data_IF_586117258389
#
_entry.id   IF_586117258389
#
_cell.length_a   1.000
_cell.length_b   1.000
_cell.length_c   1.000
_cell.angle_alpha   90.00
_cell.angle_beta   90.00
_cell.angle_gamma   90.00
#
_symmetry.space_group_name_H-M   'P 1'
#
loop_
_entity.id
_entity.type
_entity.pdbx_description
1 polymer ?
#
# COMPACT_ATOMS: atom_id res chain seq x y z
N UNK A 1 -8.73 -11.90 -5.96
CA UNK A 1 -7.94 -13.27 -5.72
C UNK A 1 -8.36 -14.29 -6.96
N UNK A 2 -7.59 -14.83 -7.87
CA UNK A 2 -7.62 -16.01 -8.28
C UNK A 2 -7.83 -17.42 -8.43
N UNK A 3 -8.42 -17.62 -6.82
CA UNK A 3 -8.31 -19.03 -6.57
C UNK A 3 -9.87 -19.83 -7.44
N UNK A 4 -9.18 -20.54 -7.43
CA UNK A 4 -10.70 -22.02 -8.22
C UNK A 4 -10.11 -23.23 -7.50
N UNK A 5 -11.16 -23.90 -7.33
CA UNK A 5 -10.66 -25.31 -6.14
C UNK A 5 -9.35 -26.27 -6.86
N UNK A 6 -9.33 -26.18 -8.59
CA UNK A 6 -8.32 -27.16 -9.11
C UNK A 6 -7.99 -26.48 -10.25
N UNK A 7 -7.88 -25.63 -10.80
CA UNK A 7 -6.92 -24.09 -11.54
C UNK A 7 -7.63 -23.19 -11.25
N UNK A 8 -6.74 -21.78 -11.32
CA UNK A 8 -7.18 -20.15 -11.26
C UNK A 8 -8.85 -20.36 -12.12
N UNK A 9 -9.50 -19.36 -11.79
CA UNK A 9 -11.07 -18.75 -12.68
C UNK A 9 -10.22 -17.96 -13.47
N UNK A 10 -9.44 -17.41 -13.33
CA UNK A 10 -8.56 -16.28 -14.44
C UNK A 10 -7.29 -16.74 -14.48
N UNK A 11 -6.85 -17.62 -15.68
CA UNK A 11 -5.05 -17.68 -15.75
C UNK A 11 -4.43 -16.58 -16.48
N UNK A 12 -4.75 -15.73 -16.62
CA UNK A 12 -4.47 -14.31 -16.94
C UNK A 12 -3.63 -13.77 -16.09
N UNK A 13 -2.29 -13.42 -15.97
CA UNK A 13 -1.76 -12.40 -15.22
C UNK A 13 -2.31 -11.14 -14.95
N UNK A 14 -2.15 -10.56 -13.48
CA UNK A 14 -2.22 -8.91 -13.59
C UNK A 14 -3.31 -8.32 -12.71
N UNK A 15 -3.06 -7.53 -11.85
CA UNK A 15 -3.95 -7.11 -11.33
C UNK A 15 -4.57 -5.32 -10.93
N UNK A 16 -3.63 -4.69 -11.90
CA UNK A 16 -3.77 -3.31 -12.37
C UNK A 16 -3.36 -3.26 -13.66
N UNK A 17 -4.05 -2.03 -14.29
CA UNK A 17 -4.08 -1.34 -15.45
C UNK A 17 -4.27 0.28 -15.68
N UNK A 18 -4.09 0.38 -16.61
CA UNK A 18 -4.03 2.11 -17.26
C UNK A 18 -4.47 1.62 -18.40
N UNK A 19 -5.49 2.37 -19.18
CA UNK A 19 -5.55 2.40 -20.52
C UNK A 19 -6.86 3.29 -21.35
N UNK A 20 -7.39 3.04 -22.37
CA UNK A 20 -8.65 3.78 -22.96
C UNK A 20 -9.61 2.23 -22.91
N UNK A 21 -11.28 3.00 -22.59
CA UNK A 21 -11.93 2.64 -22.58
C UNK A 21 -12.40 2.17 -24.23
N UNK A 22 -12.28 1.67 -24.79
CA UNK A 22 -12.52 0.62 -26.05
C UNK A 22 -14.39 0.82 -26.65
N UNK A 23 -15.05 0.46 -25.69
CA UNK A 23 -16.51 0.30 -25.47
C UNK A 23 -17.17 -0.01 -24.28
N UNK A 24 -18.46 0.49 -24.13
CA UNK A 24 -19.39 0.36 -23.49
C UNK A 24 -20.19 -0.11 -23.66
N UNK A 25 -20.98 -1.35 -22.28
CA UNK A 25 -22.34 -1.61 -22.39
C UNK A 25 -23.55 -1.11 -22.18
N UNK A 26 -24.26 -1.34 -23.08
CA UNK A 26 -25.68 -0.82 -22.62
C UNK A 26 -25.68 0.13 -21.80
N UNK A 27 -25.59 -0.06 -20.45
CA UNK A 27 -26.36 0.14 -19.70
C UNK A 27 -25.39 0.88 -18.47
N UNK A 28 -24.21 1.09 -19.23
CA UNK A 28 -22.71 2.12 -18.31
C UNK A 28 -23.23 3.18 -18.47
N UNK A 29 -22.93 4.20 -17.30
CA UNK A 29 -23.32 5.33 -17.37
C UNK A 29 -22.06 6.61 -17.05
N UNK A 30 -20.85 5.89 -15.81
CA UNK A 30 -19.89 6.86 -15.67
C UNK A 30 -18.70 6.59 -16.28
N UNK A 31 -18.87 5.94 -17.62
CA UNK A 31 -17.45 5.66 -18.44
C UNK A 31 -18.31 5.62 -20.00
N UNK A 32 -17.47 6.23 -20.65
CA UNK A 32 -17.37 6.66 -22.40
C UNK A 32 -16.13 5.83 -22.78
N UNK A 33 -16.78 5.31 -24.31
CA UNK A 33 -15.40 5.28 -25.26
C UNK A 33 -14.72 6.71 -25.48
N UNK A 34 -13.04 5.95 -25.64
CA UNK A 34 -12.15 7.07 -25.81
C UNK A 34 -12.08 7.86 -24.25
N UNK A 35 -12.36 7.35 -23.00
CA UNK A 35 -12.62 7.60 -21.66
C UNK A 35 -10.89 6.87 -21.34
N UNK A 36 -10.14 7.68 -20.79
CA UNK A 36 -8.57 7.44 -19.94
C UNK A 36 -9.07 7.00 -18.75
N UNK A 37 -8.34 5.69 -18.28
CA UNK A 37 -8.95 5.23 -17.28
C UNK A 37 -7.76 4.08 -16.56
N UNK A 38 -8.05 3.99 -15.18
CA UNK A 38 -7.16 3.45 -14.88
C UNK A 38 -7.85 2.48 -13.40
N UNK A 39 -6.92 1.57 -12.75
CA UNK A 39 -7.28 1.05 -11.62
C UNK A 39 -7.25 -0.44 -11.17
N UNK A 40 -7.76 -1.59 -11.32
CA UNK A 40 -7.51 -3.06 -10.63
C UNK A 40 -8.79 -3.78 -11.60
N UNK A 41 -7.86 -4.98 -11.41
CA UNK A 41 -8.78 -5.66 -12.51
C UNK A 41 -8.05 -6.99 -12.85
N UNK A 42 -8.77 -8.43 -12.76
CA UNK A 42 -8.73 -9.58 -12.83
C UNK A 42 -7.50 -9.97 -14.30
N UNK A 43 -6.35 -10.37 -14.23
CA UNK A 43 -5.88 -10.75 -15.50
C UNK A 43 -5.41 -9.67 -16.88
N UNK A 44 -4.95 -8.63 -16.03
CA UNK A 44 -4.94 -7.05 -16.89
C UNK A 44 -3.74 -7.18 -18.11
N UNK A 45 -2.63 -8.47 -17.54
CA UNK A 45 -1.69 -8.65 -18.71
C UNK A 45 -2.81 -9.35 -19.90
N UNK A 46 -3.04 -8.37 -20.96
CA UNK A 46 -3.93 -8.29 -21.81
C UNK A 46 -3.91 -7.19 -22.62
N UNK A 47 -4.17 -7.05 -23.81
CA UNK A 47 -4.35 -5.73 -24.88
C UNK A 47 -5.73 -5.10 -24.29
N UNK A 48 -6.73 -6.63 -23.99
CA UNK A 48 -8.16 -5.56 -23.38
C UNK A 48 -8.54 -6.73 -22.27
N UNK A 49 -9.62 -6.14 -21.54
CA UNK A 49 -10.43 -6.33 -20.87
C UNK A 49 -11.67 -5.82 -20.42
N UNK A 50 -12.80 -7.05 -20.10
CA UNK A 50 -13.79 -6.66 -19.83
C UNK A 50 -14.08 -6.38 -17.82
N UNK A 51 -14.44 -5.43 -17.55
CA UNK A 51 -14.42 -4.86 -16.38
C UNK A 51 -16.13 -3.76 -15.69
N UNK A 52 -16.61 -4.94 -14.73
CA UNK A 52 -17.95 -4.05 -14.36
C UNK A 52 -17.66 -2.73 -14.07
N UNK A 53 -18.97 -1.86 -14.59
CA UNK A 53 -18.86 -0.39 -13.96
C UNK A 53 -18.37 0.09 -12.53
N UNK A 54 -19.22 -1.10 -12.22
CA UNK A 54 -18.60 -0.92 -10.29
C UNK A 54 -17.85 -1.35 -10.34
N UNK A 55 -16.56 -1.72 -10.60
CA UNK A 55 -15.23 -2.52 -10.64
C UNK A 55 -14.62 -0.96 -9.55
N UNK A 56 -12.92 -1.29 -9.45
CA UNK A 56 -12.04 -0.34 -8.83
C UNK A 56 -11.48 0.28 -10.24
N UNK A 57 -12.49 0.89 -10.78
CA UNK A 57 -11.97 1.82 -12.21
C UNK A 57 -12.25 3.41 -11.43
N UNK A 58 -10.81 4.37 -12.12
CA UNK A 58 -11.27 5.76 -12.16
C UNK A 58 -11.13 6.33 -13.29
N UNK A 59 -11.01 7.16 -13.67
CA UNK A 59 -10.37 8.33 -15.18
C UNK A 59 -9.31 8.44 -14.61
N UNK A 60 -7.77 8.26 -15.64
CA UNK A 60 -6.91 8.43 -15.03
C UNK A 60 -6.80 9.98 -15.12
N UNK A 61 -5.78 10.60 -14.20
CA UNK A 61 -5.48 11.98 -13.67
C UNK A 61 -4.79 12.43 -15.00
N UNK A 62 -5.15 13.40 -15.78
CA UNK A 62 -4.41 14.26 -16.97
C UNK A 62 -2.83 14.69 -16.60
N UNK A 63 -2.03 14.93 -15.50
CA UNK A 63 -1.16 15.09 -15.33
C UNK A 63 -0.40 13.37 -15.33
N UNK A 64 -0.81 12.54 -15.51
CA UNK A 64 -0.21 11.33 -15.63
C UNK A 64 0.18 10.90 -16.67
N UNK A 65 1.27 9.84 -16.98
CA UNK A 65 1.40 8.91 -17.72
C UNK A 65 0.01 7.67 -17.62
N UNK A 66 0.30 6.77 -18.61
CA UNK A 66 -0.22 5.20 -18.32
C UNK A 66 0.56 4.79 -17.16
N UNK A 67 1.67 4.23 -17.98
CA UNK A 67 2.67 3.68 -16.70
C UNK A 67 2.49 4.20 -15.74
N UNK A 68 2.85 5.69 -15.40
CA UNK A 68 2.58 6.16 -14.07
C UNK A 68 1.08 5.58 -13.17
N UNK A 69 0.12 6.07 -13.59
CA UNK A 69 -1.02 5.14 -13.66
C UNK A 69 -1.20 4.14 -13.24
N UNK A 70 -0.90 3.10 -14.35
CA UNK A 70 -0.73 1.60 -13.55
C UNK A 70 0.24 1.22 -12.80
N UNK A 71 0.92 2.15 -11.69
CA UNK A 71 2.19 1.76 -10.77
C UNK A 71 1.08 2.36 -9.33
N UNK A 72 0.36 2.61 -9.79
CA UNK A 72 -0.58 3.49 -8.92
C UNK A 72 -1.24 2.28 -7.41
N UNK A 73 -2.29 1.40 -8.43
CA UNK A 73 -3.51 0.96 -7.55
C UNK A 73 -3.18 0.11 -6.27
N UNK A 74 -2.53 -1.14 -6.59
CA UNK A 74 -1.93 -2.35 -5.78
C UNK A 74 -1.47 -1.05 -4.76
N UNK A 75 -0.50 -0.51 -5.07
CA UNK A 75 0.99 0.18 -4.31
C UNK A 75 -0.12 0.80 -2.50
N UNK A 76 -0.41 2.10 -3.18
CA UNK A 76 -1.13 3.47 -2.66
C UNK A 76 -2.35 2.65 -2.04
N UNK A 77 -3.25 2.02 -2.57
CA UNK A 77 -4.48 1.34 -1.45
C UNK A 77 -3.36 0.17 -0.66
N UNK A 78 -3.15 -0.54 -1.03
CA UNK A 78 -2.55 -0.99 0.34
C UNK A 78 -2.03 -0.36 1.60
N UNK A 79 -1.10 0.39 1.07
CA UNK A 79 -0.87 1.44 2.04
C UNK A 79 -1.71 2.37 2.83
N UNK A 80 -2.70 2.91 2.13
CA UNK A 80 -3.81 3.61 2.52
C UNK A 80 -4.69 2.91 3.25
N UNK A 81 -4.94 1.32 3.16
CA UNK A 81 -5.79 0.59 3.84
C UNK A 81 -5.39 0.28 5.14
N UNK A 82 -3.70 0.11 4.87
CA UNK A 82 -3.68 -0.34 6.63
C UNK A 82 -2.87 0.89 7.60
N UNK A 83 -2.33 2.52 6.39
CA UNK A 83 -2.07 3.27 7.31
C UNK A 83 -3.81 3.71 7.97
N UNK A 84 -4.47 4.31 7.41
CA UNK A 84 -5.94 4.84 7.74
C UNK A 84 -6.99 3.86 8.30
N UNK A 85 -7.08 2.61 7.65
CA UNK A 85 -8.08 1.92 8.17
C UNK A 85 -7.78 0.94 9.46
N UNK A 86 -6.62 0.40 9.23
CA UNK A 86 -5.74 -0.42 10.23
C UNK A 86 -4.73 -0.04 11.49
N UNK A 87 -3.98 0.89 10.89
CA UNK A 87 -3.11 1.18 11.52
C UNK A 87 -3.93 3.01 12.33
N UNK A 88 -4.71 3.20 11.90
CA UNK A 88 -5.80 4.69 12.57
C UNK A 88 -4.86 5.63 12.30
N UNK A 89 -3.84 6.24 11.65
CA UNK A 89 -2.97 7.03 11.22
C UNK A 89 -3.35 8.21 11.95
N UNK A 90 -2.75 9.10 13.06
CA UNK A 90 -3.10 10.54 13.88
C UNK A 90 -1.76 11.32 13.21
N UNK A 91 -2.07 12.33 13.04
CA UNK A 91 -0.82 13.68 12.85
C UNK A 91 -0.03 13.59 14.26
N UNK A 92 1.33 13.83 14.03
CA UNK A 92 2.46 13.46 15.04
C UNK A 92 2.53 12.54 15.74
N UNK A 93 1.82 11.76 14.75
CA UNK A 93 2.71 9.84 15.45
C UNK A 93 3.95 9.83 14.88
N UNK A 94 4.61 8.90 15.13
CA UNK A 94 6.12 8.55 14.73
C UNK A 94 5.56 7.17 14.19
N UNK A 95 5.86 7.06 12.57
CA UNK A 95 5.59 6.50 12.03
C UNK A 95 7.11 5.59 11.56
N UNK A 96 7.43 4.31 11.40
CA UNK A 96 8.32 3.82 10.76
C UNK A 96 7.67 2.93 9.22
N UNK A 97 8.52 3.34 8.42
CA UNK A 97 8.42 2.44 7.08
C UNK A 97 9.47 1.35 6.23
N UNK A 98 9.31 0.10 7.14
CA UNK A 98 10.18 -0.64 7.02
C UNK A 98 10.13 -1.32 5.29
N UNK A 99 11.02 -0.90 4.00
CA UNK A 99 10.73 -1.15 2.35
C UNK A 99 10.26 0.00 2.10
N UNK A 100 10.58 1.21 2.42
CA UNK A 100 10.08 2.34 2.04
C UNK A 100 10.54 2.54 0.66
N UNK A 101 11.24 1.93 0.21
CA UNK A 101 11.47 2.21 -1.62
C UNK A 101 10.98 1.18 -2.50
N UNK A 102 10.06 0.52 -1.88
CA UNK A 102 9.08 -0.71 -2.90
C UNK A 102 7.96 0.21 -3.28
N UNK A 103 7.34 -0.18 -3.78
CA UNK A 103 5.86 0.07 -4.72
C UNK A 103 4.80 0.79 -3.28
N UNK A 104 4.18 -0.55 -2.32
CA UNK A 104 3.60 -0.05 -1.10
C UNK A 104 4.86 1.00 -0.34
N UNK A 105 5.68 0.41 -0.33
CA UNK A 105 6.69 1.41 0.53
C UNK A 105 6.71 3.08 0.30
N UNK A 106 6.94 3.29 -0.68
CA UNK A 106 6.89 4.98 -1.70
C UNK A 106 5.62 5.64 -1.58
N UNK A 107 4.12 4.50 -1.49
CA UNK A 107 2.80 5.32 -1.45
C UNK A 107 2.80 5.48 0.39
N UNK A 108 3.73 4.14 1.02
CA UNK A 108 3.01 4.20 2.82
C UNK A 108 4.29 5.87 3.13
N UNK A 109 5.31 6.11 2.86
CA UNK A 109 5.75 7.49 2.87
C UNK A 109 4.54 8.72 2.63
N UNK A 110 4.68 8.80 1.49
CA UNK A 110 4.05 9.72 0.69
C UNK A 110 2.49 10.50 1.84
N UNK A 111 2.05 8.88 2.04
CA UNK A 111 -0.10 8.84 2.62
C UNK A 111 0.69 9.42 4.37
N UNK A 112 1.71 8.65 5.04
CA UNK A 112 2.11 8.72 5.99
C UNK A 112 2.19 10.45 6.49
N UNK A 113 2.83 10.97 5.39
CA UNK A 113 3.88 12.40 5.24
C UNK A 113 1.84 13.27 5.42
N UNK A 114 1.05 12.69 4.36
CA UNK A 114 -0.37 13.37 3.90
C UNK A 114 -1.23 13.32 4.95
N UNK A 115 -0.84 12.41 6.47
CA UNK A 115 -1.66 12.14 7.54
C UNK A 115 -1.29 12.89 8.54
N UNK A 116 -0.06 13.78 8.16
CA UNK A 116 0.66 14.65 9.25
C UNK A 116 1.64 13.69 10.46
N UNK A 117 2.52 12.38 9.87
CA UNK A 117 3.09 11.83 10.67
C UNK A 117 4.59 12.31 10.71
N UNK A 118 5.08 11.88 11.75
CA UNK A 118 6.70 12.20 11.47
C UNK A 118 7.58 10.64 10.80
N UNK A 119 7.82 10.82 9.96
CA UNK A 119 8.25 9.37 9.09
C UNK A 119 9.71 8.88 9.18
N UNK A 120 10.06 7.65 9.51
CA UNK A 120 11.20 7.34 9.31
C UNK A 120 10.95 5.96 8.02
N UNK A 121 11.60 6.26 6.88
CA UNK A 121 11.99 5.00 5.79
C UNK A 121 13.43 4.40 6.33
N UNK A 122 12.90 2.87 5.83
CA UNK A 122 14.19 2.08 6.18
C UNK A 122 13.72 1.23 4.52
N UNK A 123 15.23 1.61 4.04
CA UNK A 123 15.58 1.43 2.51
C UNK A 123 16.58 0.87 2.41
N UNK A 124 17.67 0.27 1.30
CA UNK A 124 18.70 0.37 1.01
C UNK A 124 19.63 1.70 0.53
N UNK A 125 20.56 1.40 0.74
CA UNK A 125 21.79 2.60 0.17
C UNK A 125 21.87 3.48 -0.85
N UNK A 126 21.42 2.80 -1.91
CA UNK A 126 21.02 3.34 -3.17
C UNK A 126 19.43 4.11 -3.35
N UNK A 127 18.95 4.05 -2.29
CA UNK A 127 17.17 4.33 -2.12
C UNK A 127 16.97 5.58 -1.26
N UNK A 128 18.46 5.95 -0.68
CA UNK A 128 18.26 6.71 0.51
C UNK A 128 17.70 8.28 -0.31
N UNK A 129 18.24 8.88 -1.49
CA UNK A 129 17.95 10.22 -1.42
C UNK A 129 16.43 10.29 -2.03
N UNK A 130 15.72 9.14 -2.69
CA UNK A 130 14.72 8.64 -3.07
C UNK A 130 13.52 8.56 -1.93
N UNK A 131 13.91 7.90 -1.07
CA UNK A 131 12.69 7.83 0.07
C UNK A 131 12.47 9.23 0.61
N UNK A 132 14.18 9.61 0.89
CA UNK A 132 13.93 11.39 1.42
C UNK A 132 13.36 12.38 1.00
N UNK A 133 13.22 11.74 -1.02
CA UNK A 133 12.42 13.71 -1.82
C UNK A 133 10.71 12.79 -1.59
N UNK A 134 10.65 11.55 -1.01
CA UNK A 134 9.31 11.21 -1.19
C UNK A 134 8.42 11.77 0.44
N UNK A 135 9.34 12.92 1.15
CA UNK A 135 9.06 13.44 2.13
C UNK A 135 8.95 12.72 3.34
N UNK A 136 10.09 11.42 3.81
CA UNK A 136 10.84 11.07 5.08
C UNK A 136 11.43 11.85 6.17
N UNK A 137 11.43 11.87 7.06
CA UNK A 137 11.75 13.25 7.87
C UNK A 137 13.33 12.57 8.19
N UNK A 138 13.58 11.17 8.28
CA UNK A 138 14.66 10.52 8.74
C UNK A 138 14.82 9.01 7.44
N UNK A 139 15.72 8.95 6.96
CA UNK A 139 16.21 7.47 6.05
C UNK A 139 17.35 6.81 6.66
N UNK A 140 16.70 5.60 7.08
CA UNK A 140 17.72 4.43 7.63
C UNK A 140 18.36 3.54 6.31
N UNK A 141 19.42 3.60 6.43
CA UNK A 141 20.02 2.44 5.04
C UNK A 141 20.54 1.17 6.23
N UNK A 142 19.76 0.26 5.66
CA UNK A 142 19.24 -1.40 6.56
C UNK A 142 20.40 -2.08 6.38
N UNK A 143 21.72 -1.60 5.56
CA UNK A 143 22.11 -2.49 5.43
C UNK A 143 23.60 -2.18 6.09
N UNK A 144 23.82 -0.97 6.68
CA UNK A 144 24.55 -0.06 7.64
C UNK A 144 24.27 -0.30 9.08
N UNK A 145 22.63 -0.17 9.56
CA UNK A 145 22.38 0.22 10.83
C UNK A 145 20.77 -0.60 11.08
N UNK A 146 21.15 -1.14 12.07
CA UNK A 146 19.65 -1.59 12.46
C UNK A 146 18.65 -1.10 13.36
N UNK A 147 17.85 -0.39 12.74
CA UNK A 147 16.88 0.47 13.29
C UNK A 147 16.70 0.12 15.12
N UNK A 148 16.33 -0.96 15.04
CA UNK A 148 15.61 -1.78 16.85
C UNK A 148 16.90 -1.45 17.54
N UNK A 149 18.10 -1.02 17.34
CA UNK A 149 19.19 -1.33 18.55
C UNK A 149 19.45 0.46 18.62
N UNK A 150 18.99 1.41 17.90
CA UNK A 150 18.76 2.90 18.38
C UNK A 150 17.89 3.13 19.26
N UNK A 151 17.37 2.38 20.14
CA UNK A 151 16.58 2.70 21.17
C UNK A 151 15.31 3.53 20.73
N UNK A 152 14.84 4.14 19.82
CA UNK A 152 13.87 5.02 19.13
C UNK A 152 12.65 3.88 19.03
N UNK A 153 11.54 4.43 19.30
CA UNK A 153 10.32 4.22 19.54
C UNK A 153 9.37 4.84 18.95
N UNK A 154 8.09 3.80 17.90
CA UNK A 154 7.28 4.06 17.19
C UNK A 154 6.11 3.93 17.44
N UNK A 155 5.12 5.03 17.29
CA UNK A 155 3.24 4.26 16.98
C UNK A 155 2.95 3.46 16.32
N UNK A 156 3.63 3.42 15.21
CA UNK A 156 2.88 2.61 13.59
C UNK A 156 4.31 1.85 13.43
N UNK A 157 4.76 0.85 12.83
CA UNK A 157 5.42 0.08 12.26
C UNK A 157 4.80 -0.48 10.54
N UNK A 158 5.05 0.32 9.57
CA UNK A 158 4.76 -0.30 8.97
C UNK A 158 5.46 -1.32 8.14
N UNK A 159 5.51 -3.18 8.01
CA UNK A 159 6.50 -3.84 6.79
C UNK A 159 6.02 -3.77 5.68
N UNK A 160 6.42 -3.66 4.69
CA UNK A 160 5.94 -3.73 3.64
C UNK A 160 6.78 -4.98 2.69
N UNK A 161 7.55 -5.65 2.98
CA UNK A 161 8.07 -6.77 2.21
C UNK A 161 8.31 -8.31 2.84
N UNK A 162 7.93 -8.48 4.29
CA UNK A 162 7.69 -10.00 4.85
C UNK A 162 9.21 -10.17 5.41
N UNK A 163 10.15 -9.15 5.28
CA UNK A 163 11.29 -9.31 5.75
C UNK A 163 12.01 -9.08 7.38
N UNK A 164 11.41 -8.36 8.07
CA UNK A 164 11.09 -8.00 9.34
C UNK A 164 9.69 -8.70 10.29
N UNK A 165 10.38 -9.06 11.00
CA UNK A 165 9.32 -9.91 12.08
C UNK A 165 8.81 -9.00 13.13
N UNK A 166 7.81 -9.05 13.60
CA UNK A 166 7.00 -8.65 14.97
C UNK A 166 7.76 -8.91 16.03
N UNK A 167 8.36 -9.81 16.55
CA UNK A 167 9.44 -10.29 17.41
C UNK A 167 10.78 -9.29 17.75
N UNK A 168 11.51 -8.95 16.64
CA UNK A 168 12.31 -8.24 16.07
C UNK A 168 12.00 -6.69 16.50
N UNK A 169 10.82 -6.34 15.65
CA UNK A 169 10.48 -5.25 16.06
C UNK A 169 9.98 -4.65 17.41
N UNK A 170 9.35 -5.38 18.31
CA UNK A 170 8.90 -5.93 19.75
C UNK A 170 9.24 -4.27 20.28
N UNK A 171 10.59 -4.27 20.76
CA UNK A 171 11.69 -3.15 21.42
C UNK A 171 11.22 -1.67 20.86
N UNK A 172 11.13 -1.54 19.44
CA UNK A 172 10.58 -0.40 18.79
C UNK A 172 9.34 -0.12 18.73
N UNK A 173 8.52 -0.37 19.62
CA UNK A 173 7.05 -0.40 19.20
C UNK A 173 7.03 0.49 20.69
N UNK A 174 6.02 2.11 21.15
CA UNK A 174 5.43 2.05 22.00
C UNK A 174 4.91 1.18 22.93
N UNK A 175 4.22 1.53 24.07
CA UNK A 175 3.81 0.75 24.82
C UNK A 175 2.00 0.32 24.00
N UNK A 176 1.67 1.27 23.51
CA UNK A 176 0.25 0.99 22.33
C UNK A 176 0.48 0.74 20.93
N UNK A 177 1.66 0.50 20.42
CA UNK A 177 2.21 0.71 18.78
C UNK A 177 1.61 -0.25 18.10
N UNK A 178 1.26 -0.13 16.96
CA UNK A 178 0.48 -0.89 16.08
C UNK A 178 2.03 -1.39 15.09
N UNK A 179 2.00 -2.51 14.73
CA UNK A 179 2.87 -3.50 13.78
C UNK A 179 2.17 -4.05 12.51
N UNK A 180 1.67 -3.34 11.61
CA UNK A 180 1.44 -3.36 10.45
C UNK A 180 2.33 -4.55 9.59
N UNK A 181 1.46 -5.70 9.20
CA UNK A 181 2.09 -6.64 8.26
C UNK A 181 1.61 -6.72 7.07
N UNK A 182 2.15 -5.76 5.96
CA UNK A 182 1.96 -5.86 4.66
C UNK A 182 1.82 -7.30 4.27
N UNK A 183 2.47 -7.48 4.42
CA UNK A 183 3.51 -9.22 3.61
C UNK A 183 3.19 -10.36 4.71
N UNK A 184 2.66 -11.09 4.91
CA UNK A 184 2.13 -11.60 6.29
C UNK A 184 2.08 -13.29 5.70
N UNK A 185 3.03 -14.11 6.25
CA UNK A 185 2.74 -15.77 5.81
C UNK A 185 2.08 -16.01 7.45
N UNK A 186 2.06 -17.75 6.98
CA UNK A 186 1.36 -18.18 8.31
C UNK A 186 1.79 -18.33 9.83
N UNK A 187 3.13 -17.98 9.76
CA UNK A 187 3.75 -17.46 11.04
C UNK A 187 3.61 -16.42 11.98
N UNK A 188 3.41 -15.26 10.78
CA UNK A 188 2.57 -14.38 11.51
C UNK A 188 1.30 -14.48 12.05
N UNK A 189 0.47 -15.01 11.64
CA UNK A 189 -1.22 -15.18 12.32
C UNK A 189 -1.08 -15.88 13.88
N UNK A 190 -0.18 -17.07 13.95
CA UNK A 190 -0.10 -17.46 15.41
C UNK A 190 0.54 -16.23 16.49
N UNK A 191 1.70 -15.06 15.92
CA UNK A 191 1.82 -13.94 16.45
C UNK A 191 1.29 -13.42 16.90
N UNK A 192 -0.15 -12.64 15.85
CA UNK A 192 -1.03 -12.02 15.85
C UNK A 192 -1.82 -12.17 16.66
N UNK A 193 -2.28 -13.43 16.68
CA UNK A 193 -3.34 -14.07 18.05
C UNK A 193 -2.78 -13.87 19.38
N UNK A 194 -1.60 -14.29 19.31
CA UNK A 194 -0.87 -14.36 20.95
C UNK A 194 -0.24 -13.16 21.45
N UNK A 195 -0.48 -12.36 20.16
CA UNK A 195 -0.10 -10.88 21.18
C UNK A 195 -1.27 -9.76 21.14
N UNK A 196 -2.44 -10.29 20.74
CA UNK A 196 -3.44 -10.00 20.81
C UNK A 196 -4.41 -9.67 22.15
N UNK A 197 -3.76 -10.86 22.90
CA UNK A 197 -4.44 -11.53 24.03
C UNK A 197 -3.56 -10.82 25.29
N UNK A 198 -2.43 -10.71 25.18
CA UNK A 198 -1.72 -10.18 26.31
C UNK A 198 -0.92 -8.68 26.20
N UNK A 199 -0.99 -7.92 25.17
CA UNK A 199 -0.15 -6.74 25.12
C UNK A 199 -0.89 -5.16 24.65
N UNK A 200 -0.15 -4.37 25.17
CA UNK A 200 -0.90 -2.77 24.46
C UNK A 200 -0.50 -2.73 23.27
N UNK A 201 0.22 -3.60 22.55
CA UNK A 201 1.01 -3.64 21.10
C UNK A 201 0.21 -4.68 20.66
N UNK A 202 -0.15 -4.09 19.19
CA UNK A 202 -1.04 -4.97 18.59
C UNK A 202 0.04 -5.46 16.98
N UNK A 203 -0.53 -6.71 16.17
CA UNK A 203 0.17 -6.96 15.04
C UNK A 203 -1.53 -6.84 14.51
N UNK A 204 -1.02 -6.38 12.93
CA UNK A 204 -2.04 -6.58 12.21
C UNK A 204 -2.17 -6.60 11.13
N UNK A 205 -2.94 -7.70 10.27
CA UNK A 205 -2.50 -8.01 9.00
C UNK A 205 -4.05 -8.26 7.89
N UNK A 206 -3.93 -8.73 6.56
CA UNK A 206 -5.40 -9.48 6.34
C UNK A 206 -5.21 -8.88 4.85
N UNK A 207 -6.25 -9.26 3.80
CA UNK A 207 -6.77 -8.81 3.14
C UNK A 207 -6.44 -7.48 2.64
N UNK A 208 -6.10 -6.88 1.54
CA UNK A 208 -6.57 -5.48 1.31
C UNK A 208 -7.83 -5.82 0.36
N UNK A 209 -8.95 -4.85 1.13
CA UNK A 209 -10.53 -4.98 0.32
C UNK A 209 -10.17 -4.00 -0.77
N UNK A 210 -11.16 -4.51 -2.37
CA UNK A 210 -10.79 -3.55 -3.08
C UNK A 210 -11.99 -2.97 -3.29
N UNK A 211 -11.92 -1.52 -2.70
CA UNK A 211 -12.94 -0.09 -2.92
C UNK A 211 -12.35 0.81 -3.71
N UNK A 212 -13.73 1.07 -4.74
CA UNK A 212 -13.56 2.46 -5.73
C UNK A 212 -13.39 3.75 -5.45
N UNK A 213 -13.83 3.97 -3.69
CA UNK A 213 -13.94 4.91 -2.99
C UNK A 213 -12.38 5.32 -2.43
N UNK A 214 -11.78 4.23 -2.90
CA UNK A 214 -10.11 4.27 -1.89
C UNK A 214 -8.78 4.87 -3.22
N UNK A 215 -9.23 4.32 -4.56
CA UNK A 215 -9.25 4.62 -5.36
C UNK A 215 -9.29 6.07 -5.80
N UNK A 216 -10.56 6.67 -5.90
CA UNK A 216 -11.03 7.81 -5.95
C UNK A 216 -10.74 8.93 -5.11
N UNK A 217 -10.31 8.40 -3.70
CA UNK A 217 -9.37 9.26 -2.94
C UNK A 217 -8.39 9.65 -3.30
N UNK A 218 -7.39 8.28 -3.88
CA UNK A 218 -6.06 8.29 -4.37
C UNK A 218 -5.57 9.35 -5.57
N UNK A 219 -7.11 8.97 -6.67
CA UNK A 219 -7.07 10.13 -7.79
C UNK A 219 -6.63 11.67 -7.25
N UNK A 220 -7.98 11.83 -6.15
CA UNK A 220 -7.71 13.34 -5.77
C UNK A 220 -6.53 13.84 -5.08
N UNK A 221 -5.80 12.73 -5.14
CA UNK A 221 -4.47 13.05 -4.25
C UNK A 221 -3.42 13.42 -5.79
N UNK A 222 -3.20 12.31 -6.11
CA UNK A 222 -2.16 12.46 -7.45
C UNK A 222 -2.69 13.71 -8.34
N UNK A 223 -3.75 14.01 -8.22
CA UNK A 223 -4.21 15.54 -9.47
C UNK A 223 -3.68 16.72 -8.62
N UNK A 224 -3.42 16.64 -7.13
CA UNK A 224 -2.80 17.84 -6.21
C UNK A 224 -1.31 17.33 -6.29
N UNK A 225 -0.31 16.58 -6.83
CA UNK A 225 0.51 16.58 -6.59
C UNK A 225 0.91 15.94 -5.16
N UNK A 226 0.21 15.61 -4.78
CA UNK A 226 0.21 14.98 -3.33
C UNK A 226 0.11 13.54 -2.95
#
# INVERSE_FOLDING_TARGET
>A
MNFGLIRPKNPILGNELAGEIEAVGKDVKLFKEGDQVFGEGSGTYAEYICLPEEGVLAIKPANMTYEEAAAVPFGAHSALFFLRDKGNIQSGQKVLIYGASGGVGTAAVQLAKYFGAEVTGVCSTTNLEMVKSLGADKVIDYTKEDFTKSGQTYDIIYETVGKSSFSRNMSSLKKKGIYLAGNAGLLQIVQMLWTSMIGGKKVIFGPVPERKEDLIFLKSLLRRGR
#
